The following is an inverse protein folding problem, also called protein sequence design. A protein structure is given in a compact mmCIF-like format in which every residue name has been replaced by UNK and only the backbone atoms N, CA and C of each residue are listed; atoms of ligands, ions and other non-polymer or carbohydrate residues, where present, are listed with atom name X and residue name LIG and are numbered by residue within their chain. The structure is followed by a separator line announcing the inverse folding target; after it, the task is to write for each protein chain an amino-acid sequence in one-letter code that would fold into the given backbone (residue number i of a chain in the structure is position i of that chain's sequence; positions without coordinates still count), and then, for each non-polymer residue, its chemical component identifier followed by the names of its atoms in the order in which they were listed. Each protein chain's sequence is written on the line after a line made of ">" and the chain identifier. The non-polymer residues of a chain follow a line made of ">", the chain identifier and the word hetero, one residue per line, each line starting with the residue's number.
data_IF_891694782069
#
_entry.id   IF_891694782069
#
_cell.length_a   1.000
_cell.length_b   1.000
_cell.length_c   1.000
_cell.angle_alpha   90.00
_cell.angle_beta   90.00
_cell.angle_gamma   90.00
#
_symmetry.space_group_name_H-M   'P 1'
#
loop_
_entity.id
_entity.type
_entity.pdbx_description
1 polymer ?
#
# COMPACT_ATOMS: atom_id res chain seq x y z
N UNK A 1 79.46 4.10 24.16
CA UNK A 1 79.94 3.02 23.22
C UNK A 1 79.71 1.82 23.85
N UNK A 2 78.78 0.40 23.64
CA UNK A 2 78.64 -0.15 22.33
C UNK A 2 76.80 -0.14 22.26
N UNK A 3 76.79 -0.26 20.69
CA UNK A 3 76.77 -1.54 19.81
C UNK A 3 75.67 -2.45 20.77
N UNK A 4 74.26 -2.37 19.90
CA UNK A 4 73.16 -3.16 20.08
C UNK A 4 72.59 -3.74 18.91
N UNK A 5 72.63 -5.30 18.53
CA UNK A 5 72.29 -6.08 17.31
C UNK A 5 70.66 -5.86 17.19
N UNK A 6 70.29 -5.68 15.71
CA UNK A 6 69.01 -5.71 14.99
C UNK A 6 68.79 -6.82 15.48
N UNK A 7 67.53 -7.10 15.47
CA UNK A 7 66.75 -8.94 14.99
C UNK A 7 65.47 -8.48 15.18
N UNK A 8 65.98 -9.36 13.23
CA UNK A 8 64.87 -9.29 12.38
C UNK A 8 64.04 -10.56 12.65
N UNK A 9 63.00 -10.55 12.66
CA UNK A 9 61.97 -11.27 13.28
C UNK A 9 61.58 -11.88 11.63
N UNK A 10 61.80 -12.84 11.12
CA UNK A 10 60.85 -13.50 9.94
C UNK A 10 59.77 -13.69 10.01
N UNK A 11 58.76 -13.08 9.35
CA UNK A 11 57.46 -12.89 9.71
C UNK A 11 56.81 -14.52 8.52
N UNK A 12 56.90 -15.51 8.91
CA UNK A 12 56.26 -16.74 8.37
C UNK A 12 54.18 -16.35 7.91
N UNK A 13 54.35 -16.52 6.54
CA UNK A 13 53.23 -16.38 5.70
C UNK A 13 52.90 -17.90 5.83
N UNK A 14 51.31 -18.20 6.74
CA UNK A 14 50.47 -19.11 6.44
C UNK A 14 49.97 -19.02 5.60
N UNK A 15 49.87 -19.81 4.20
CA UNK A 15 49.00 -20.32 3.19
C UNK A 15 47.56 -20.73 3.77
N UNK A 16 46.28 -19.78 3.62
CA UNK A 16 44.80 -20.55 4.13
C UNK A 16 44.87 -21.29 3.07
N UNK A 17 43.99 -22.35 3.12
CA UNK A 17 43.48 -23.78 2.66
C UNK A 17 42.36 -23.39 1.95
N UNK A 18 41.78 -22.95 0.97
CA UNK A 18 40.37 -22.54 0.43
C UNK A 18 39.52 -24.02 1.06
N UNK A 19 38.19 -23.08 1.36
CA UNK A 19 37.45 -23.93 2.05
C UNK A 19 36.26 -24.10 0.91
N UNK A 20 36.23 -25.45 1.13
CA UNK A 20 35.23 -25.93 -0.12
C UNK A 20 34.26 -25.54 0.30
N UNK A 21 33.71 -25.04 -1.27
CA UNK A 21 32.35 -25.01 -1.22
C UNK A 21 31.07 -26.15 -1.29
N UNK A 22 30.63 -26.27 -0.08
CA UNK A 22 29.70 -27.38 -0.13
C UNK A 22 28.41 -26.88 -0.39
N UNK A 23 28.05 -27.67 -1.68
CA UNK A 23 27.10 -27.43 -2.27
C UNK A 23 25.71 -27.87 -0.83
N UNK A 24 24.74 -27.08 -0.81
CA UNK A 24 23.99 -27.29 -0.32
C UNK A 24 22.78 -27.55 -1.35
N UNK A 25 22.56 -29.21 -1.23
CA UNK A 25 21.44 -29.47 -1.85
C UNK A 25 19.56 -28.83 -1.56
N UNK A 26 19.48 -27.67 -1.91
CA UNK A 26 18.17 -27.24 -1.90
C UNK A 26 17.28 -28.15 -2.67
N UNK A 27 16.62 -29.27 -1.72
CA UNK A 27 15.43 -29.97 -2.20
C UNK A 27 14.74 -28.77 -2.66
N UNK A 28 14.15 -29.29 -4.28
CA UNK A 28 12.79 -28.35 -4.31
C UNK A 28 11.97 -28.69 -3.76
N UNK A 29 11.49 -27.21 -3.06
CA UNK A 29 10.23 -27.44 -2.01
C UNK A 29 9.11 -27.28 -3.42
N UNK A 30 8.40 -28.12 -3.11
CA UNK A 30 7.02 -28.95 -4.15
C UNK A 30 5.90 -27.76 -3.97
N UNK A 31 6.09 -26.61 -4.75
CA UNK A 31 4.82 -25.26 -4.91
C UNK A 31 3.45 -26.15 -4.61
N UNK A 32 2.89 -25.99 -3.30
CA UNK A 32 1.46 -26.15 -3.15
C UNK A 32 0.61 -26.46 -4.44
N UNK A 33 0.12 -27.47 -4.83
CA UNK A 33 -0.93 -27.23 -5.90
C UNK A 33 -2.07 -26.30 -5.42
N UNK A 34 -2.53 -25.42 -6.28
CA UNK A 34 -3.37 -24.97 -6.12
C UNK A 34 -4.85 -25.04 -5.91
N UNK A 35 -5.06 -24.95 -4.56
CA UNK A 35 -6.12 -25.60 -4.29
C UNK A 35 -7.24 -24.60 -4.88
N UNK A 36 -8.27 -25.00 -5.01
CA UNK A 36 -9.42 -24.85 -5.50
C UNK A 36 -10.06 -23.75 -4.67
N UNK A 37 -9.77 -22.31 -4.81
CA UNK A 37 -10.36 -21.36 -3.74
C UNK A 37 -11.90 -21.54 -3.89
N UNK A 38 -12.56 -21.45 -2.68
CA UNK A 38 -14.27 -21.09 -3.22
C UNK A 38 -14.65 -19.95 -3.56
N UNK A 39 -14.81 -19.25 -4.76
CA UNK A 39 -15.41 -18.55 -5.10
C UNK A 39 -17.02 -18.17 -4.84
N UNK A 40 -17.58 -19.33 -4.51
CA UNK A 40 -19.30 -19.03 -3.86
C UNK A 40 -19.27 -18.37 -2.81
N UNK A 41 -20.76 -17.41 -3.43
CA UNK A 41 -20.86 -16.07 -2.35
C UNK A 41 -21.11 -16.82 -1.03
N UNK A 42 -21.16 -16.45 0.35
CA UNK A 42 -21.58 -16.62 1.32
C UNK A 42 -22.03 -15.64 2.30
N UNK A 43 -22.92 -15.07 3.00
CA UNK A 43 -23.20 -13.47 3.67
C UNK A 43 -22.28 -13.55 4.61
N UNK A 44 -21.76 -14.62 5.09
CA UNK A 44 -20.91 -15.06 6.63
C UNK A 44 -19.36 -14.43 5.95
N UNK A 45 -18.76 -14.56 4.59
CA UNK A 45 -18.01 -14.47 4.12
C UNK A 45 -17.84 -13.22 3.71
N UNK A 46 -18.86 -12.70 3.17
CA UNK A 46 -18.86 -11.64 2.84
C UNK A 46 -18.40 -10.09 4.31
N UNK A 47 -19.09 -10.84 5.06
CA UNK A 47 -19.15 -9.73 6.52
C UNK A 47 -17.96 -9.94 6.93
N UNK A 48 -17.02 -11.01 6.81
CA UNK A 48 -16.20 -10.97 7.11
C UNK A 48 -14.49 -10.78 6.77
N UNK A 49 -14.80 -10.52 5.72
CA UNK A 49 -14.28 -9.59 4.50
C UNK A 49 -14.67 -7.91 4.72
N UNK A 50 -15.80 -7.41 5.14
CA UNK A 50 -15.78 -6.14 5.00
C UNK A 50 -15.30 -6.04 6.45
N UNK A 51 -15.83 -7.14 7.32
CA UNK A 51 -14.76 -6.48 8.60
C UNK A 51 -13.58 -6.20 8.58
N UNK A 52 -13.01 -7.06 8.11
CA UNK A 52 -11.27 -7.13 7.84
C UNK A 52 -10.49 -5.85 7.02
N UNK A 53 -11.63 -5.58 6.21
CA UNK A 53 -11.17 -4.28 5.28
C UNK A 53 -11.65 -3.08 6.26
N UNK A 54 -12.38 -2.60 7.21
CA UNK A 54 -12.86 -1.58 8.42
C UNK A 54 -11.86 -1.73 9.09
N UNK A 55 -11.29 -2.77 9.20
CA UNK A 55 -9.75 -2.88 10.19
C UNK A 55 -8.68 -2.26 9.79
N UNK A 56 -8.74 -1.54 8.26
CA UNK A 56 -7.56 -1.01 7.56
C UNK A 56 -7.00 -2.85 7.00
N UNK A 57 -7.31 -3.30 6.51
CA UNK A 57 -6.71 -4.75 6.68
C UNK A 57 -6.78 -4.73 4.97
N UNK A 58 -5.53 -4.46 3.86
CA UNK A 58 -5.63 -4.65 2.56
C UNK A 58 -6.73 -5.96 2.31
N UNK A 59 -7.42 -5.46 1.00
CA UNK A 59 -8.24 -6.77 0.37
C UNK A 59 -7.31 -7.76 0.14
N UNK A 60 -6.34 -7.58 -0.95
CA UNK A 60 -5.03 -8.46 -1.31
C UNK A 60 -4.96 -9.04 -0.51
N UNK A 61 -4.54 -8.81 0.82
CA UNK A 61 -3.90 -9.48 1.67
C UNK A 61 -4.73 -11.05 2.53
N UNK A 62 -6.13 -10.65 2.34
CA UNK A 62 -7.39 -11.01 2.62
C UNK A 62 -7.48 -12.24 2.05
N UNK A 63 -7.17 -12.08 0.63
CA UNK A 63 -7.30 -12.67 -0.48
C UNK A 63 -6.45 -14.07 -0.88
N UNK A 64 -5.23 -13.41 -0.02
CA UNK A 64 -4.17 -14.14 0.22
C UNK A 64 -4.45 -16.06 0.50
N UNK A 65 -5.44 -15.75 2.07
CA UNK A 65 -5.67 -17.23 2.51
C UNK A 65 -6.50 -18.15 1.65
N UNK A 66 -6.02 -19.53 2.18
CA UNK A 66 -6.65 -20.04 1.11
C UNK A 66 -8.32 -20.58 1.03
N UNK A 67 -8.55 -20.40 2.37
CA UNK A 67 -10.16 -20.26 2.45
C UNK A 67 -10.96 -18.82 2.28
N UNK A 68 -10.62 -18.03 1.57
CA UNK A 68 -10.71 -16.44 0.98
C UNK A 68 -10.59 -16.80 -0.67
N UNK A 69 -12.16 -16.22 -1.09
CA UNK A 69 -12.19 -15.78 -2.44
C UNK A 69 -11.44 -15.15 -3.21
N UNK A 70 -11.24 -15.58 -4.65
CA UNK A 70 -10.12 -14.21 -4.88
C UNK A 70 -10.93 -13.02 -5.35
N UNK A 71 -9.92 -11.56 -5.10
CA UNK A 71 -9.94 -10.61 -5.41
C UNK A 71 -11.16 -10.30 -6.34
N UNK A 72 -11.07 -11.10 -7.22
CA UNK A 72 -12.07 -10.85 -8.49
C UNK A 72 -13.56 -11.20 -8.35
N UNK A 73 -13.71 -12.44 -7.22
CA UNK A 73 -14.73 -12.91 -7.05
C UNK A 73 -15.83 -11.81 -6.26
N UNK A 74 -14.67 -11.44 -5.28
CA UNK A 74 -15.38 -9.84 -4.23
C UNK A 74 -15.84 -8.99 -5.22
N UNK A 75 -14.95 -8.63 -5.87
CA UNK A 75 -15.75 -7.64 -6.50
C UNK A 75 -16.66 -7.90 -7.60
N UNK A 76 -17.21 -9.00 -8.32
CA UNK A 76 -18.15 -9.81 -8.86
C UNK A 76 -19.45 -9.72 -7.88
N UNK A 77 -19.43 -9.55 -6.67
CA UNK A 77 -20.30 -10.11 -5.55
C UNK A 77 -20.69 -8.63 -5.39
N UNK A 78 -19.73 -7.65 -5.96
CA UNK A 78 -19.88 -5.91 -5.00
C UNK A 78 -21.01 -5.60 -6.39
N UNK A 79 -20.38 -6.23 -7.48
CA UNK A 79 -20.93 -5.42 -8.85
C UNK A 79 -21.89 -6.24 -9.10
N UNK A 80 -22.64 -6.77 -8.49
CA UNK A 80 -24.04 -7.79 -8.73
C UNK A 80 -25.05 -7.47 -7.89
N UNK A 81 -25.02 -6.61 -6.77
CA UNK A 81 -25.39 -6.48 -5.52
C UNK A 81 -25.37 -5.04 -4.62
N UNK A 82 -26.21 -3.75 -5.22
CA UNK A 82 -25.97 -2.76 -4.54
C UNK A 82 -25.62 -2.16 -2.83
N UNK A 83 -26.66 -3.13 -1.97
CA UNK A 83 -26.18 -3.48 -0.79
C UNK A 83 -25.03 -4.01 -0.38
N UNK A 84 -24.53 -4.70 -0.78
CA UNK A 84 -23.08 -5.29 -0.84
C UNK A 84 -21.96 -4.07 -1.56
N UNK A 85 -22.47 -3.45 -2.22
CA UNK A 85 -21.45 -2.62 -3.03
C UNK A 85 -21.76 -1.31 -1.82
N UNK A 86 -22.86 -0.72 -1.17
CA UNK A 86 -22.68 0.40 0.00
C UNK A 86 -21.85 -0.44 1.14
N UNK A 87 -22.12 -1.59 1.57
CA UNK A 87 -21.66 -2.53 2.63
C UNK A 87 -19.83 -2.14 2.29
N UNK A 88 -19.30 -2.28 1.51
CA UNK A 88 -17.80 -2.77 0.68
C UNK A 88 -17.35 -1.27 0.64
N UNK A 89 -18.06 0.42 0.47
CA UNK A 89 -17.48 1.14 0.54
C UNK A 89 -17.47 1.84 1.58
N UNK A 90 -18.24 1.50 2.68
CA UNK A 90 -18.12 2.01 3.97
C UNK A 90 -17.44 1.69 4.81
N UNK A 91 -16.93 0.23 4.09
CA UNK A 91 -15.85 -0.69 5.10
C UNK A 91 -14.66 -0.14 4.48
N UNK A 92 -14.51 0.11 3.42
CA UNK A 92 -13.52 0.86 2.60
C UNK A 92 -13.18 2.16 3.83
N UNK A 93 -14.16 2.91 3.67
CA UNK A 93 -14.20 4.05 4.79
C UNK A 93 -13.49 4.32 5.37
N UNK A 94 -14.21 3.03 6.76
CA UNK A 94 -13.79 2.93 8.00
C UNK A 94 -12.40 2.49 8.61
N UNK A 95 -11.77 1.61 6.99
CA UNK A 95 -10.60 1.47 6.79
C UNK A 95 -9.49 2.30 6.59
N UNK A 96 -9.53 3.50 5.94
CA UNK A 96 -8.94 4.83 6.27
C UNK A 96 -8.80 5.15 7.52
N UNK A 97 -9.81 5.37 7.97
CA UNK A 97 -9.95 5.83 9.35
C UNK A 97 -8.88 4.98 10.49
N UNK A 98 -9.50 3.45 10.20
CA UNK A 98 -8.34 2.71 11.34
C UNK A 98 -6.97 2.89 10.67
N UNK A 99 -6.41 3.00 9.63
CA UNK A 99 -5.39 3.19 9.16
C UNK A 99 -4.55 4.92 9.55
N UNK A 100 -5.42 5.34 9.87
CA UNK A 100 -4.61 7.07 10.54
C UNK A 100 -4.58 6.71 11.97
N UNK A 101 -5.66 6.40 12.38
CA UNK A 101 -5.64 5.66 13.64
C UNK A 101 -4.41 4.85 14.32
N UNK A 102 -4.05 3.88 13.32
CA UNK A 102 -2.68 3.11 13.44
C UNK A 102 -1.40 3.85 13.46
N UNK A 103 -1.12 5.05 12.43
CA UNK A 103 -0.06 5.70 12.66
C UNK A 103 -0.18 6.85 13.58
N UNK A 104 -1.12 7.42 14.34
CA UNK A 104 -0.87 7.50 15.76
C UNK A 104 -0.44 6.93 16.13
N UNK A 105 -1.02 5.76 16.95
CA UNK A 105 -0.35 4.69 17.59
C UNK A 105 1.02 4.20 17.24
N UNK A 106 1.73 4.34 15.95
CA UNK A 106 3.06 3.89 15.65
C UNK A 106 4.13 5.58 16.35
N UNK A 107 3.70 6.78 15.70
CA UNK A 107 3.51 7.98 16.60
C UNK A 107 3.99 8.31 17.68
N UNK A 108 3.02 7.67 18.73
CA UNK A 108 3.16 7.57 20.22
C UNK A 108 4.37 6.63 20.75
N UNK A 109 4.33 5.29 19.70
CA UNK A 109 5.22 4.55 20.21
C UNK A 109 6.49 4.86 20.77
N UNK A 110 7.22 4.38 21.73
CA UNK A 110 8.67 4.98 21.87
C UNK A 110 9.68 4.17 21.44
N UNK A 111 10.61 4.73 20.71
CA UNK A 111 11.43 4.32 19.91
C UNK A 111 12.33 2.72 20.35
N UNK A 112 12.73 2.11 19.66
CA UNK A 112 13.63 1.18 20.24
C UNK A 112 15.11 2.03 21.18
N UNK A 113 15.42 1.57 22.13
CA UNK A 113 16.16 2.32 23.14
C UNK A 113 17.79 1.70 23.20
N UNK A 114 18.49 1.91 23.12
CA UNK A 114 20.27 1.67 23.14
C UNK A 114 20.31 1.76 23.88
N UNK A 115 21.28 0.77 24.85
CA UNK A 115 22.35 1.34 26.07
C UNK A 115 23.98 1.47 25.11
N UNK A 116 24.52 2.60 25.67
CA UNK A 116 25.90 3.13 24.47
C UNK A 116 26.91 1.90 26.37
N UNK A 117 28.00 1.99 25.75
CA UNK A 117 29.15 1.42 26.67
C UNK A 117 29.53 2.32 28.09
N UNK A 118 28.98 3.44 28.35
CA UNK A 118 29.08 3.93 29.84
C UNK A 118 27.32 3.86 30.10
N UNK A 119 26.57 3.06 29.28
CA UNK A 119 25.42 3.27 30.46
C UNK A 119 24.02 4.11 29.64
N UNK A 120 24.48 4.94 29.04
CA UNK A 120 23.54 6.40 28.81
C UNK A 120 22.57 5.22 27.81
N UNK A 121 21.23 5.84 27.94
CA UNK A 121 19.99 5.54 26.99
C UNK A 121 20.16 6.42 25.91
N UNK A 122 20.35 5.76 24.88
CA UNK A 122 19.96 6.77 23.69
C UNK A 122 18.65 5.64 22.69
N UNK A 123 18.22 6.41 22.13
CA UNK A 123 17.23 6.01 20.96
C UNK A 123 17.77 5.73 19.48
N UNK A 124 17.63 4.33 18.78
CA UNK A 124 17.85 4.17 17.97
C UNK A 124 17.40 4.80 16.81
N UNK A 125 18.07 5.21 15.81
CA UNK A 125 17.77 6.28 14.52
C UNK A 125 17.19 5.65 13.60
N UNK A 126 17.34 4.37 13.30
CA UNK A 126 17.05 3.32 12.25
C UNK A 126 15.37 2.94 13.10
N UNK A 127 15.32 3.02 13.95
CA UNK A 127 13.58 2.62 14.58
C UNK A 127 13.22 4.04 14.55
N UNK A 128 13.96 5.45 14.78
CA UNK A 128 13.08 6.12 14.59
C UNK A 128 12.16 6.85 12.71
N UNK A 129 13.22 6.62 12.33
CA UNK A 129 13.21 6.73 10.74
C UNK A 129 12.07 5.68 10.02
N UNK A 130 11.86 4.65 11.00
CA UNK A 130 11.19 3.61 10.17
C UNK A 130 9.81 3.48 10.88
N UNK A 131 9.59 4.06 11.83
CA UNK A 131 8.32 4.61 12.35
C UNK A 131 7.51 5.63 12.14
N UNK A 132 9.12 6.94 11.68
CA UNK A 132 7.96 7.92 10.63
C UNK A 132 7.87 7.62 9.48
N UNK A 133 8.74 7.01 8.57
CA UNK A 133 8.29 6.50 7.44
C UNK A 133 7.35 5.61 7.33
N UNK A 134 6.85 4.89 8.49
CA UNK A 134 5.69 4.22 8.56
C UNK A 134 4.18 4.78 8.77
N UNK A 135 4.45 6.13 9.63
CA UNK A 135 3.50 6.35 10.14
C UNK A 135 2.98 8.05 8.82
N UNK A 136 3.90 7.99 8.32
CA UNK A 136 3.52 9.08 6.98
C UNK A 136 3.13 8.46 5.30
N UNK A 137 3.83 7.19 5.46
CA UNK A 137 3.12 6.06 4.32
C UNK A 137 1.32 5.88 4.47
N UNK A 138 1.47 5.67 5.77
CA UNK A 138 -0.15 5.71 6.05
C UNK A 138 -0.98 6.69 5.57
N UNK A 139 -1.05 7.83 6.35
CA UNK A 139 -1.28 9.34 5.75
C UNK A 139 -1.43 9.70 4.39
N UNK A 140 -0.43 9.40 3.97
CA UNK A 140 -0.36 9.23 2.25
C UNK A 140 -1.57 8.49 1.78
N UNK A 141 -1.58 7.80 2.23
CA UNK A 141 -2.40 6.51 1.54
C UNK A 141 -3.72 6.88 1.87
N UNK A 142 -4.22 7.40 3.33
CA UNK A 142 -5.69 7.78 3.45
C UNK A 142 -6.09 9.68 2.90
N UNK A 143 -5.30 9.93 2.59
CA UNK A 143 -5.61 11.42 1.74
C UNK A 143 -5.44 10.90 0.33
N UNK A 144 -5.20 10.13 -0.56
CA UNK A 144 -5.35 9.13 -1.58
C UNK A 144 -6.53 8.59 -1.78
N UNK A 145 -6.81 7.59 -0.98
CA UNK A 145 -7.81 6.19 -0.78
C UNK A 145 -9.22 7.55 -0.38
N UNK A 146 -8.90 8.48 0.15
CA UNK A 146 -10.32 9.50 0.69
C UNK A 146 -9.85 11.15 1.06
N UNK A 147 -10.11 11.36 -0.41
CA UNK A 147 -9.55 12.32 -0.48
C UNK A 147 -10.57 13.97 0.37
N UNK A 148 -11.54 13.22 0.08
CA UNK A 148 -12.28 14.69 1.05
C UNK A 148 -12.17 15.17 2.59
N UNK A 149 -11.85 13.34 3.08
CA UNK A 149 -11.86 13.48 4.32
C UNK A 149 -9.77 13.50 4.79
N UNK A 150 -8.86 13.13 4.33
CA UNK A 150 -7.70 13.23 4.51
C UNK A 150 -6.99 14.00 3.54
N UNK A 151 -7.61 14.87 2.34
CA UNK A 151 -6.70 15.42 1.07
C UNK A 151 -6.62 16.59 2.01
N UNK A 152 -5.19 16.90 1.41
CA UNK A 152 -4.88 18.61 1.61
C UNK A 152 -5.87 19.59 0.40
N UNK A 153 -6.48 20.14 1.64
CA UNK A 153 -7.49 21.46 0.94
C UNK A 153 -6.42 23.14 1.04
N UNK A 154 -6.52 22.77 -0.59
CA UNK A 154 -5.88 24.36 -0.86
C UNK A 154 -7.19 24.88 -1.28
N UNK A 155 -7.05 26.32 -0.35
CA UNK A 155 -8.01 27.37 -0.08
C UNK A 155 -7.67 28.15 -1.51
N UNK A 156 -7.88 28.57 -2.74
CA UNK A 156 -8.20 29.10 -3.15
C UNK A 156 -8.42 30.56 -2.97
N UNK A 157 -7.80 31.14 -1.92
CA UNK A 157 -8.18 32.96 -2.05
C UNK A 157 -7.89 33.60 -3.28
N UNK A 158 -8.97 34.30 -4.12
CA UNK A 158 -8.69 35.73 -4.78
C UNK A 158 -9.12 36.87 -3.80
N UNK A 159 -8.53 37.86 -4.57
CA UNK A 159 -8.72 39.34 -4.17
C UNK A 159 -9.91 39.68 -4.77
N UNK A 160 -11.34 40.49 -3.71
CA UNK A 160 -11.84 40.23 -3.92
C UNK A 160 -12.33 41.66 -5.54
N UNK A 161 -11.16 42.23 -5.42
CA UNK A 161 -10.91 42.99 -6.99
C UNK A 161 -10.48 42.57 -8.02
N UNK A 162 -9.92 41.55 -7.95
CA UNK A 162 -9.28 40.35 -8.92
C UNK A 162 -9.56 39.00 -8.70
N UNK A 163 -10.87 38.59 -8.66
CA UNK A 163 -10.95 37.04 -8.79
C UNK A 163 -10.44 36.30 -9.65
N UNK A 164 -10.49 34.84 -9.37
CA UNK A 164 -9.24 34.54 -10.02
C UNK A 164 -10.08 33.56 -11.12
N UNK A 165 -10.16 34.01 -12.54
CA UNK A 165 -11.32 33.33 -13.21
C UNK A 165 -10.62 32.04 -13.50
N UNK A 166 -11.80 30.90 -12.89
CA UNK A 166 -11.41 29.69 -13.37
C UNK A 166 -11.98 29.22 -14.70
N UNK A 167 -11.49 29.35 -15.99
CA UNK A 167 -11.98 28.95 -17.01
C UNK A 167 -11.89 27.53 -16.98
N UNK A 168 -13.35 26.13 -16.59
CA UNK A 168 -13.26 25.18 -16.64
C UNK A 168 -13.39 24.46 -18.19
N UNK A 169 -12.17 24.57 -19.26
CA UNK A 169 -12.70 24.04 -20.23
C UNK A 169 -13.00 22.66 -19.96
N UNK A 170 -14.39 23.01 -19.86
CA UNK A 170 -15.54 21.63 -20.16
C UNK A 170 -15.37 20.85 -21.37
N UNK A 171 -14.51 20.03 -21.90
CA UNK A 171 -14.15 18.99 -22.66
C UNK A 171 -15.67 18.16 -22.79
N UNK A 172 -17.16 18.47 -21.75
CA UNK A 172 -17.91 18.04 -22.19
C UNK A 172 -18.92 18.31 -23.13
N UNK A 173 -18.15 19.41 -23.81
CA UNK A 173 -19.34 19.98 -25.02
C UNK A 173 -19.14 18.81 -26.27
N UNK A 174 -17.87 18.71 -26.41
CA UNK A 174 -17.21 17.88 -27.28
C UNK A 174 -17.70 16.03 -27.47
N UNK A 175 -17.70 15.76 -25.99
CA UNK A 175 -18.22 14.21 -26.10
C UNK A 175 -19.99 14.47 -26.34
N UNK A 176 -20.86 15.29 -25.57
CA UNK A 176 -21.86 15.47 -25.91
C UNK A 176 -22.76 15.82 -27.16
N UNK A 177 -21.82 16.73 -27.99
CA UNK A 177 -21.83 16.94 -29.70
C UNK A 177 -21.46 15.77 -29.84
N UNK A 178 -20.74 14.96 -29.87
CA UNK A 178 -20.52 13.55 -30.42
C UNK A 178 -21.75 12.67 -30.36
N UNK A 179 -22.22 12.69 -29.01
CA UNK A 179 -23.14 11.45 -28.83
C UNK A 179 -24.61 12.35 -29.77
N UNK A 180 -24.50 13.01 -29.65
CA UNK A 180 -25.65 13.76 -30.52
C UNK A 180 -26.17 13.44 -31.66
N UNK A 181 -24.39 13.54 -32.26
CA UNK A 181 -24.23 13.24 -33.90
C UNK A 181 -24.65 11.86 -34.33
N UNK A 182 -23.80 11.07 -33.24
CA UNK A 182 -24.52 9.56 -33.82
C UNK A 182 -25.68 9.36 -33.53
N UNK A 183 -26.75 9.66 -32.36
CA UNK A 183 -28.55 9.60 -32.30
C UNK A 183 -28.92 10.09 -33.36
N UNK A 184 -28.21 11.10 -34.25
CA UNK A 184 -28.98 12.32 -35.36
C UNK A 184 -28.76 11.11 -36.59
N UNK A 185 -27.45 10.59 -36.63
CA UNK A 185 -27.14 9.39 -37.89
C UNK A 185 -28.36 8.10 -37.88
N UNK A 186 -28.27 7.32 -36.56
CA UNK A 186 -28.85 6.58 -36.44
C UNK A 186 -30.49 6.65 -36.66
N UNK A 187 -31.18 8.28 -36.78
CA UNK A 187 -32.43 8.43 -36.33
C UNK A 187 -32.26 8.53 -38.52
N UNK A 188 -31.52 8.75 -39.04
CA UNK A 188 -31.29 9.05 -40.65
C UNK A 188 -31.39 8.04 -41.21
N UNK A 189 -30.79 6.95 -40.76
CA UNK A 189 -30.66 5.63 -41.17
C UNK A 189 -31.72 5.04 -40.91
N UNK A 190 -32.79 4.80 -40.05
CA UNK A 190 -33.87 4.42 -39.55
C UNK A 190 -34.81 4.74 -40.45
N UNK A 191 -34.78 6.08 -41.12
CA UNK A 191 -36.14 6.41 -41.72
C UNK A 191 -35.80 6.41 -43.38
N UNK A 192 -34.44 5.88 -43.46
CA UNK A 192 -34.49 5.56 -45.21
C UNK A 192 -34.60 4.23 -45.86
N UNK A 193 -35.19 3.14 -44.28
CA UNK A 193 -35.37 2.02 -44.61
C UNK A 193 -36.95 2.24 -44.53
#
# INVERSE_FOLDING_TARGET
>A
MPETAAKTSKRATAASKPVGKGKVAQQPVSAPKPQKRTGKYTPELAQEIFRRISMGEPLLQICKEERMPTRQAVYNWVDGDDSLALQFARAREEGCDAMVEESLFITDKEPLAVFDEAGNKRYDSGSIAWNKHRAEHRLKLAACWNPKKYGTKVALGGDPNNPIKIEAQVESDTYLSAIMKNAELKRQVAANE
#
